data_IF_938453207995
#
_entry.id   IF_938453207995
#
_cell.length_a   1.000
_cell.length_b   1.000
_cell.length_c   1.000
_cell.angle_alpha   90.00
_cell.angle_beta   90.00
_cell.angle_gamma   90.00
#
_symmetry.space_group_name_H-M   'P 1'
#
loop_
_entity.id
_entity.type
_entity.pdbx_description
1 polymer ?
#
# COMPACT_ATOMS: atom_id res chain seq x y z
N UNK A 1 -0.89 4.94 -62.39
CA UNK A 1 0.54 5.17 -61.21
C UNK A 1 -0.23 5.15 -59.60
N UNK A 2 -0.10 3.99 -59.34
CA UNK A 2 -0.65 4.01 -58.03
C UNK A 2 0.02 4.69 -56.71
N UNK A 3 0.01 5.74 -56.41
CA UNK A 3 0.82 5.89 -55.20
C UNK A 3 -0.03 5.79 -53.86
N UNK A 4 0.56 4.17 -53.25
CA UNK A 4 0.30 4.30 -51.68
C UNK A 4 0.83 5.07 -51.01
N UNK A 5 0.30 5.39 -50.12
CA UNK A 5 0.75 6.52 -49.45
C UNK A 5 0.61 5.76 -47.82
N UNK A 6 1.34 5.47 -47.59
CA UNK A 6 1.53 4.68 -46.02
C UNK A 6 1.63 5.42 -44.62
N UNK A 7 -0.08 5.32 -44.33
CA UNK A 7 0.02 6.29 -43.34
C UNK A 7 0.54 5.49 -42.10
N UNK A 8 2.09 5.71 -41.50
CA UNK A 8 2.83 5.30 -40.07
C UNK A 8 1.77 5.70 -39.09
N UNK A 9 1.20 4.31 -38.35
CA UNK A 9 0.84 4.57 -36.91
C UNK A 9 1.55 4.76 -36.25
N UNK A 10 1.65 6.38 -35.45
CA UNK A 10 2.49 6.73 -34.59
C UNK A 10 1.69 6.29 -33.29
N UNK A 11 2.26 5.04 -32.76
CA UNK A 11 1.48 4.57 -31.51
C UNK A 11 2.07 5.84 -30.16
N UNK A 12 1.10 6.40 -29.34
CA UNK A 12 1.26 6.81 -28.52
C UNK A 12 2.41 5.97 -27.50
N UNK A 13 3.68 6.61 -27.00
CA UNK A 13 4.87 6.06 -26.45
C UNK A 13 3.25 5.50 -24.66
N UNK A 14 3.44 4.02 -24.28
CA UNK A 14 3.07 4.33 -23.13
C UNK A 14 4.17 5.03 -21.88
N UNK A 15 3.66 6.18 -21.82
CA UNK A 15 4.64 6.52 -20.45
C UNK A 15 4.24 5.74 -19.25
N UNK A 16 5.37 4.60 -18.64
CA UNK A 16 4.93 4.36 -16.82
C UNK A 16 4.93 5.74 -16.28
N UNK A 17 3.79 5.48 -15.50
CA UNK A 17 4.04 6.64 -14.60
C UNK A 17 5.00 6.46 -13.52
N UNK A 18 6.05 7.24 -13.19
CA UNK A 18 7.25 7.07 -12.83
C UNK A 18 6.00 7.16 -11.14
N UNK A 19 6.28 5.71 -10.40
CA UNK A 19 5.99 5.57 -8.93
C UNK A 19 7.25 5.88 -8.18
N UNK A 20 7.27 6.46 -6.79
CA UNK A 20 5.69 6.92 -6.47
C UNK A 20 5.78 8.73 -6.97
N UNK A 21 4.51 9.62 -7.48
CA UNK A 21 4.27 10.67 -7.93
C UNK A 21 3.81 11.51 -7.14
N UNK A 22 2.79 10.80 -5.92
CA UNK A 22 2.48 11.53 -4.90
C UNK A 22 2.63 10.89 -3.73
N UNK A 23 2.23 11.25 -2.45
CA UNK A 23 2.08 10.63 -1.26
C UNK A 23 1.98 9.59 -0.72
N UNK A 24 2.46 8.43 -0.21
CA UNK A 24 1.92 7.56 0.12
C UNK A 24 1.33 7.66 1.59
N UNK A 25 0.66 6.77 1.90
CA UNK A 25 -0.38 6.59 3.20
C UNK A 25 0.27 5.14 3.56
N UNK A 26 1.01 5.49 4.61
CA UNK A 26 1.33 4.30 5.30
C UNK A 26 -0.04 3.85 6.74
N UNK A 27 -1.18 3.02 6.93
CA UNK A 27 -2.00 3.24 7.69
C UNK A 27 -1.52 1.84 8.46
N UNK A 28 -1.09 2.21 10.21
CA UNK A 28 -1.02 1.65 11.19
C UNK A 28 -2.22 1.37 12.22
N UNK A 29 -1.89 -0.11 12.36
CA UNK A 29 -3.02 -0.83 12.86
C UNK A 29 -3.56 -0.80 14.38
N UNK A 30 -2.35 0.19 14.97
CA UNK A 30 -2.23 0.56 16.36
C UNK A 30 -2.40 2.09 16.71
N UNK A 31 -2.50 2.33 17.66
CA UNK A 31 -2.95 3.71 18.42
C UNK A 31 -1.58 4.72 18.51
N UNK A 32 -1.33 6.03 18.13
CA UNK A 32 -0.56 6.62 17.71
C UNK A 32 0.17 6.72 19.10
N UNK A 33 1.67 7.03 19.30
CA UNK A 33 2.67 7.00 20.38
C UNK A 33 3.10 5.48 20.75
N UNK A 34 1.89 4.19 20.17
CA UNK A 34 2.88 3.42 20.57
C UNK A 34 4.14 2.63 19.94
N UNK A 35 4.15 1.31 20.48
CA UNK A 35 5.90 0.75 19.62
C UNK A 35 5.64 0.31 18.35
N UNK A 36 4.28 -0.16 17.71
CA UNK A 36 3.94 0.21 16.07
C UNK A 36 4.28 1.06 15.73
N UNK A 37 3.43 2.43 16.32
CA UNK A 37 3.58 4.28 15.41
C UNK A 37 4.74 4.33 15.46
N UNK A 38 5.68 4.01 16.39
CA UNK A 38 7.32 4.62 16.63
C UNK A 38 7.96 3.85 15.17
N UNK A 39 7.68 2.97 14.90
CA UNK A 39 8.80 1.84 14.06
C UNK A 39 7.94 2.51 13.16
N UNK A 40 6.81 2.91 12.67
CA UNK A 40 6.22 2.92 11.14
C UNK A 40 6.43 4.18 11.17
N UNK A 41 6.88 5.05 11.87
CA UNK A 41 7.36 6.90 11.84
C UNK A 41 8.69 6.91 11.12
N UNK A 42 9.77 5.68 11.85
CA UNK A 42 10.96 5.82 11.04
C UNK A 42 11.52 5.36 9.97
N UNK A 43 10.02 4.36 10.07
CA UNK A 43 10.18 3.70 8.55
C UNK A 43 9.80 4.67 7.46
N UNK A 44 8.71 5.84 8.03
CA UNK A 44 8.06 6.48 6.58
C UNK A 44 9.20 7.54 6.53
N UNK A 45 9.95 7.88 7.84
CA UNK A 45 10.95 9.20 7.23
C UNK A 45 11.90 8.67 6.48
N UNK A 46 12.63 7.58 6.59
CA UNK A 46 14.04 7.20 5.67
C UNK A 46 13.40 6.46 4.37
N UNK A 47 12.61 6.14 4.21
CA UNK A 47 11.42 5.51 3.07
C UNK A 47 11.19 7.07 2.11
N UNK A 48 10.76 7.88 2.96
CA UNK A 48 10.10 9.01 2.46
C UNK A 48 11.13 10.03 1.83
N UNK A 49 12.80 9.90 2.21
CA UNK A 49 13.70 10.43 1.38
C UNK A 49 14.17 9.59 0.45
N UNK A 50 14.33 7.84 0.08
CA UNK A 50 14.88 7.34 -0.44
C UNK A 50 13.66 7.37 -1.64
N UNK A 51 12.63 7.66 -1.87
CA UNK A 51 11.28 7.68 -2.56
C UNK A 51 11.09 9.03 -3.25
N UNK A 52 11.23 10.08 -2.78
CA UNK A 52 11.69 11.26 -2.65
C UNK A 52 9.81 12.10 -2.79
N UNK A 53 9.38 11.05 -2.10
CA UNK A 53 7.77 11.20 -2.01
C UNK A 53 7.71 11.62 -0.19
N UNK A 54 6.59 11.89 0.08
CA UNK A 54 5.96 11.68 1.55
C UNK A 54 5.65 10.75 2.03
N UNK A 55 6.05 9.80 2.99
CA UNK A 55 5.20 8.61 3.77
C UNK A 55 4.41 9.43 4.64
N UNK A 56 2.48 9.06 4.39
CA UNK A 56 2.17 9.85 5.58
C UNK A 56 1.59 8.66 6.91
N UNK A 57 1.72 8.90 7.85
CA UNK A 57 1.09 7.54 8.77
C UNK A 57 -0.08 8.12 9.15
N UNK A 58 -1.52 7.21 8.97
CA UNK A 58 -2.60 7.09 9.40
C UNK A 58 -2.58 5.73 10.24
N UNK A 59 -3.38 6.30 11.68
CA UNK A 59 -3.51 5.33 12.75
C UNK A 59 -5.20 5.10 12.70
N UNK A 60 -4.75 3.65 12.32
CA UNK A 60 -6.38 3.16 12.51
C UNK A 60 -6.41 1.98 13.14
N UNK A 61 -6.71 1.65 14.54
CA UNK A 61 -6.28 1.18 15.78
C UNK A 61 -8.17 0.21 15.54
N UNK A 62 -7.89 -0.84 16.11
CA UNK A 62 -9.59 -1.54 16.43
C UNK A 62 -9.60 -2.95 16.12
N UNK A 63 -10.06 -3.99 16.62
CA UNK A 63 -10.21 -5.21 16.55
C UNK A 63 -9.03 -5.59 16.14
N UNK A 64 -7.92 -5.94 16.97
CA UNK A 64 -6.59 -6.66 17.37
C UNK A 64 -6.12 -6.03 15.37
N UNK A 65 -6.27 -5.32 14.89
CA UNK A 65 -5.62 -4.46 13.71
C UNK A 65 -6.66 -4.46 12.10
N UNK A 66 -7.85 -5.59 12.59
CA UNK A 66 -8.53 -5.55 11.40
C UNK A 66 -8.94 -4.73 10.73
N UNK A 67 -9.01 -3.24 11.28
CA UNK A 67 -9.89 -2.41 11.19
C UNK A 67 -9.33 -1.99 9.94
N UNK A 68 -7.55 -1.83 10.09
CA UNK A 68 -6.74 -1.13 9.43
C UNK A 68 -6.51 -2.23 8.06
N UNK A 69 -6.75 -3.41 8.48
CA UNK A 69 -6.32 -4.26 7.07
C UNK A 69 -7.63 -4.17 6.36
N UNK A 70 -8.73 -4.26 6.79
CA UNK A 70 -9.90 -3.81 5.77
C UNK A 70 -10.04 -2.57 5.45
N UNK A 71 -9.73 -1.88 5.46
CA UNK A 71 -9.42 -0.40 5.05
C UNK A 71 -8.32 -0.30 3.84
N UNK A 72 -7.30 -1.23 4.16
CA UNK A 72 -5.96 -0.76 3.31
C UNK A 72 -6.89 -2.51 1.99
N UNK A 73 -6.95 -3.53 2.44
CA UNK A 73 -7.41 -4.85 1.60
C UNK A 73 -8.51 -4.02 0.54
N UNK A 74 -9.32 -2.83 0.97
CA UNK A 74 -10.52 -2.35 -0.11
C UNK A 74 -9.77 -0.99 -0.56
N UNK A 75 -8.58 -0.77 -0.91
CA UNK A 75 -8.13 0.97 -1.20
C UNK A 75 -7.27 0.61 -2.91
N UNK A 76 -7.25 1.02 -3.91
CA UNK A 76 -6.63 0.40 -5.12
C UNK A 76 -5.64 -0.08 -4.57
N UNK A 77 -5.23 -1.05 -5.63
CA UNK A 77 -3.82 -2.13 -5.51
C UNK A 77 -3.01 -1.27 -5.87
N UNK A 78 -2.15 0.30 -6.27
CA UNK A 78 -1.81 0.84 -6.73
C UNK A 78 -0.28 1.76 -6.10
N UNK A 79 -0.11 1.02 -5.00
CA UNK A 79 1.27 1.05 -3.81
C UNK A 79 1.34 2.20 -2.82
N UNK A 80 0.39 3.13 -3.29
CA UNK A 80 0.07 4.13 -2.20
C UNK A 80 -0.69 4.00 -1.16
N UNK A 81 -1.27 3.04 -0.43
CA UNK A 81 -1.95 2.48 0.66
C UNK A 81 -0.99 1.24 1.08
N UNK A 82 -0.50 1.33 2.16
CA UNK A 82 0.35 0.63 2.69
C UNK A 82 -0.18 0.32 4.17
N UNK A 83 -0.30 -1.12 4.50
CA UNK A 83 -0.34 -1.58 5.55
C UNK A 83 1.07 -1.66 6.68
N UNK A 84 1.03 -0.95 7.72
CA UNK A 84 1.88 -1.63 8.68
C UNK A 84 1.33 -2.13 10.09
N UNK A 85 1.32 -3.50 10.64
CA UNK A 85 0.78 -4.35 11.34
C UNK A 85 1.78 -5.00 12.08
N UNK A 86 0.80 -5.54 13.50
CA UNK A 86 2.29 -6.61 14.45
C UNK A 86 1.60 -7.76 13.61
N UNK A 87 2.22 -8.95 14.29
CA UNK A 87 2.23 -10.44 14.18
C UNK A 87 0.52 -10.81 14.47
N UNK A 88 -0.10 -9.66 14.90
CA UNK A 88 -1.55 -10.11 15.21
C UNK A 88 -2.17 -10.19 13.65
N UNK A 89 -1.89 -9.98 12.76
CA UNK A 89 -2.35 -9.98 11.45
C UNK A 89 -2.70 -11.68 11.05
N UNK A 90 -1.08 -12.23 11.06
CA UNK A 90 -1.18 -13.45 11.13
C UNK A 90 -2.32 -14.69 12.19
N UNK A 91 -2.18 -14.10 13.43
CA UNK A 91 -3.09 -14.91 14.32
C UNK A 91 -4.36 -14.54 14.15
N UNK A 92 -4.96 -13.12 13.59
CA UNK A 92 -6.48 -13.11 13.79
C UNK A 92 -7.67 -13.59 13.10
N UNK A 93 -6.93 -14.47 11.78
CA UNK A 93 -8.13 -15.78 10.99
C UNK A 93 -8.35 -16.70 12.19
N UNK A 94 -7.73 -17.38 12.69
CA UNK A 94 -7.29 -18.50 13.47
C UNK A 94 -8.49 -17.84 15.07
N UNK A 95 -8.31 -16.94 15.56
CA UNK A 95 -8.70 -16.71 16.27
C UNK A 95 -10.05 -15.95 16.32
N UNK A 96 -10.71 -15.49 15.43
CA UNK A 96 -12.01 -14.72 15.27
C UNK A 96 -12.86 -15.50 14.15
N UNK A 97 -12.23 -16.55 13.51
CA UNK A 97 -12.41 -17.60 12.48
C UNK A 97 -13.14 -16.67 11.29
N UNK A 98 -12.25 -15.70 11.05
CA UNK A 98 -12.30 -14.11 9.82
C UNK A 98 -11.65 -14.85 9.01
N UNK A 99 -11.98 -15.60 8.10
CA UNK A 99 -11.12 -15.92 6.61
C UNK A 99 -11.16 -14.92 5.49
N UNK A 100 -12.11 -13.89 5.79
CA UNK A 100 -11.96 -12.74 4.62
C UNK A 100 -10.56 -11.85 5.30
N UNK A 101 -10.01 -11.86 6.40
CA UNK A 101 -8.47 -11.07 5.95
C UNK A 101 -7.59 -12.04 6.45
N UNK A 102 -7.65 -13.46 6.15
CA UNK A 102 -6.30 -13.97 5.47
C UNK A 102 -5.54 -13.39 4.51
N UNK A 103 -4.21 -12.57 5.53
CA UNK A 103 -3.03 -11.72 4.68
C UNK A 103 -2.38 -12.57 3.67
N UNK A 104 -2.20 -13.61 3.66
CA UNK A 104 -1.70 -14.45 2.27
C UNK A 104 -2.67 -14.47 1.28
N UNK A 105 -3.92 -13.93 1.00
CA UNK A 105 -4.56 -13.40 -0.21
C UNK A 105 -5.19 -12.44 -0.38
N UNK A 106 -4.75 -11.48 0.64
CA UNK A 106 -5.79 -10.04 0.44
C UNK A 106 -4.59 -8.97 0.31
N UNK A 107 -3.22 -9.29 0.78
CA UNK A 107 -1.95 -8.37 0.57
C UNK A 107 -1.03 -8.92 -0.02
N UNK A 108 -0.15 -8.32 -0.77
CA UNK A 108 1.23 -8.52 -1.46
C UNK A 108 2.23 -8.08 -0.31
N UNK A 109 3.02 -8.76 0.81
CA UNK A 109 4.03 -8.69 1.18
C UNK A 109 5.34 -7.64 0.70
N UNK A 110 5.45 -6.68 1.78
CA UNK A 110 6.71 -5.54 1.43
C UNK A 110 8.22 -5.53 1.97
N UNK A 111 9.33 -6.30 1.42
CA UNK A 111 10.17 -6.14 2.07
C UNK A 111 11.14 -5.14 2.34
#
# INVERSE_FOLDING_TARGET
MIAGAMLGMLAPGAHAEAFPDKPIRLVVAFSAGGPTDIIARVIARDMGTRLGQQIIVDNRPGAGGDVAAEFVAKAPADGYTLLYNSSSIAISPALFNNTRLNPDQIFAPVA
#
